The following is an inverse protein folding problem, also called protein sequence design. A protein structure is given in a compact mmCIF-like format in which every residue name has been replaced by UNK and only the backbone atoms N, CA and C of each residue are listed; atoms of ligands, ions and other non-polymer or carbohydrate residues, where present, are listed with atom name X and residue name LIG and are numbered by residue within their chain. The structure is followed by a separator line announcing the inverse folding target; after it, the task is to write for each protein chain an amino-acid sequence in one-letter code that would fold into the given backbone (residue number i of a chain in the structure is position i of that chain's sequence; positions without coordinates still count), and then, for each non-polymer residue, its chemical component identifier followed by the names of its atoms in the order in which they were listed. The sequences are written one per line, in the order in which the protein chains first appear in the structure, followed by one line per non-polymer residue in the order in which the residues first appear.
data_IF_362427199179
#
_entry.id   IF_362427199179
#
_cell.length_a   1.000
_cell.length_b   1.000
_cell.length_c   1.000
_cell.angle_alpha   90.00
_cell.angle_beta   90.00
_cell.angle_gamma   90.00
#
_symmetry.space_group_name_H-M   'P 1'
#
loop_
_entity.id
_entity.type
_entity.pdbx_description
1 polymer ?
#
# COMPACT_ATOMS: atom_id res chain seq x y z
N UNK A 1 -53.31 0.52 4.82
CA UNK A 1 -51.54 0.96 3.95
C UNK A 1 -51.00 1.41 4.97
N UNK A 2 -50.30 0.64 5.80
CA UNK A 2 -49.50 -0.75 5.17
C UNK A 2 -48.22 0.35 4.27
N UNK A 3 -47.30 0.85 4.45
CA UNK A 3 -46.04 0.20 5.12
C UNK A 3 -45.26 1.28 3.92
N UNK A 4 -43.87 0.93 4.16
CA UNK A 4 -42.59 0.58 4.69
C UNK A 4 -41.42 1.26 5.26
N UNK A 5 -41.66 2.08 6.82
CA UNK A 5 -39.86 2.18 7.41
C UNK A 5 -38.75 1.72 6.43
N UNK A 6 -38.06 2.16 5.87
CA UNK A 6 -36.77 1.66 5.45
C UNK A 6 -35.74 1.63 7.02
N UNK A 7 -35.42 0.35 7.44
CA UNK A 7 -34.34 0.07 8.14
C UNK A 7 -33.18 0.15 7.72
N UNK A 8 -32.47 1.36 8.45
CA UNK A 8 -31.12 1.69 8.15
C UNK A 8 -31.02 0.62 9.58
N UNK A 9 -30.78 -0.62 9.01
CA UNK A 9 -29.26 -1.51 9.73
C UNK A 9 -28.48 -0.50 10.24
N UNK A 10 -28.27 0.08 11.32
CA UNK A 10 -27.37 0.77 11.83
C UNK A 10 -26.43 -0.74 12.38
N UNK A 11 -25.35 -1.13 11.90
CA UNK A 11 -24.06 -2.34 12.26
C UNK A 11 -24.00 -1.84 13.50
N UNK A 12 -24.11 -2.66 14.49
CA UNK A 12 -23.72 -2.34 16.03
C UNK A 12 -22.47 -2.23 15.43
N UNK A 13 -21.65 -1.14 16.07
CA UNK A 13 -19.99 -1.48 16.30
C UNK A 13 -20.07 -2.02 17.41
N UNK A 14 -19.72 -3.27 17.65
CA UNK A 14 -19.39 -4.29 18.33
C UNK A 14 -17.63 -4.01 19.00
N UNK A 15 -17.64 -3.74 20.53
CA UNK A 15 -16.98 -3.20 21.04
C UNK A 15 -15.59 -4.59 20.99
N UNK A 16 -15.85 -5.29 20.30
CA UNK A 16 -14.46 -6.75 19.97
C UNK A 16 -13.84 -6.43 18.70
N UNK A 17 -12.54 -7.74 18.88
CA UNK A 17 -11.36 -7.14 17.63
C UNK A 17 -12.13 -7.03 16.59
N UNK A 18 -11.32 -6.29 15.49
CA UNK A 18 -12.54 -5.71 14.03
C UNK A 18 -12.03 -7.74 13.06
N UNK A 19 -13.40 -7.96 12.67
CA UNK A 19 -13.24 -9.24 11.99
C UNK A 19 -12.55 -9.71 10.68
N UNK A 20 -12.36 -8.00 9.95
CA UNK A 20 -11.79 -8.12 9.34
C UNK A 20 -10.31 -8.29 9.37
N UNK A 21 -9.52 -7.64 10.31
CA UNK A 21 -8.03 -7.57 11.31
C UNK A 21 -7.43 -9.19 11.15
N UNK A 22 -9.06 -9.61 12.03
CA UNK A 22 -8.60 -10.91 12.74
C UNK A 22 -7.69 -11.96 11.32
N UNK A 23 -9.06 -11.54 10.10
CA UNK A 23 -8.60 -12.36 9.02
C UNK A 23 -7.40 -11.95 8.17
N UNK A 24 -6.99 -10.77 8.05
CA UNK A 24 -5.59 -10.58 7.50
C UNK A 24 -4.33 -10.84 8.72
N UNK A 25 -4.28 -10.91 10.15
CA UNK A 25 -4.06 -11.51 11.10
C UNK A 25 -3.49 -12.87 10.93
N UNK A 26 -4.72 -14.02 10.01
CA UNK A 26 -4.17 -15.13 10.06
C UNK A 26 -3.86 -15.14 8.15
N UNK A 27 -3.93 -14.27 7.57
CA UNK A 27 -3.49 -14.65 6.18
C UNK A 27 -1.82 -14.14 6.57
N UNK A 28 -1.69 -13.18 7.14
CA UNK A 28 -0.50 -12.95 7.55
C UNK A 28 0.57 -14.10 8.08
N UNK A 29 -0.03 -14.46 8.75
CA UNK A 29 0.51 -15.67 9.63
C UNK A 29 1.10 -16.70 8.69
N UNK A 30 0.16 -17.16 7.32
CA UNK A 30 0.74 -18.07 6.26
C UNK A 30 1.21 -17.88 5.56
N UNK A 31 1.58 -16.63 5.49
CA UNK A 31 2.76 -15.74 4.59
C UNK A 31 4.02 -16.56 5.08
N UNK A 32 4.02 -16.72 6.24
CA UNK A 32 5.42 -17.39 6.84
C UNK A 32 6.81 -16.67 6.94
N UNK A 33 6.70 -15.46 6.98
CA UNK A 33 7.37 -14.12 7.26
C UNK A 33 7.46 -14.11 8.71
N UNK A 34 8.97 -14.70 9.13
CA UNK A 34 9.07 -14.38 10.68
C UNK A 34 8.69 -13.16 11.22
N UNK A 35 8.41 -13.12 12.33
CA UNK A 35 7.68 -12.01 13.31
C UNK A 35 8.84 -10.67 13.63
N UNK A 36 10.58 -10.67 13.53
CA UNK A 36 11.29 -9.96 13.74
C UNK A 36 11.90 -8.84 12.31
N UNK A 37 10.90 -9.76 11.10
CA UNK A 37 10.38 -8.07 10.25
C UNK A 37 9.63 -7.42 11.12
N UNK A 38 8.41 -7.56 11.45
CA UNK A 38 7.73 -6.87 12.30
C UNK A 38 7.99 -5.78 13.08
N UNK A 39 7.65 -4.84 13.83
CA UNK A 39 7.77 -4.28 14.74
C UNK A 39 7.22 -4.80 15.87
N UNK A 40 7.65 -5.07 17.23
CA UNK A 40 7.12 -5.22 18.46
C UNK A 40 6.15 -4.04 18.80
N UNK A 41 6.09 -3.20 18.30
CA UNK A 41 4.75 -1.82 19.01
C UNK A 41 3.28 -2.12 17.97
N UNK A 42 2.74 -3.14 18.90
CA UNK A 42 1.57 -3.14 18.52
C UNK A 42 0.33 -2.22 17.62
N UNK A 43 0.72 -1.25 18.39
CA UNK A 43 0.24 0.55 18.29
C UNK A 43 0.34 1.13 16.39
N UNK A 44 1.66 0.09 16.12
CA UNK A 44 1.96 0.66 14.87
C UNK A 44 1.10 -0.10 13.79
N UNK A 45 0.41 -0.80 14.26
CA UNK A 45 -0.74 -1.75 13.20
C UNK A 45 -2.24 -1.51 12.56
N UNK A 46 -2.79 -0.42 12.29
CA UNK A 46 -4.23 -0.25 11.63
C UNK A 46 -5.10 -0.78 10.56
N UNK A 47 -5.65 -1.03 11.01
CA UNK A 47 -7.10 -1.77 10.35
C UNK A 47 -7.47 -0.31 9.58
N UNK A 48 -7.39 -0.17 8.41
CA UNK A 48 -7.99 0.47 7.30
C UNK A 48 -9.70 0.00 6.64
N UNK A 49 -10.04 -0.90 7.05
CA UNK A 49 -11.55 -1.10 6.68
C UNK A 49 -12.23 0.09 7.28
N UNK A 50 -13.70 -0.35 6.30
CA UNK A 50 -14.58 0.95 6.24
C UNK A 50 -14.47 1.55 8.17
N UNK A 51 -15.34 0.53 8.59
CA UNK A 51 -15.67 0.50 10.14
C UNK A 51 -14.63 1.04 11.17
N UNK A 52 -13.37 0.77 10.85
CA UNK A 52 -12.66 1.14 11.64
C UNK A 52 -11.72 2.57 11.72
N UNK A 53 -11.91 2.68 10.19
CA UNK A 53 -11.60 4.10 9.81
C UNK A 53 -12.48 5.03 10.25
N UNK A 54 -14.03 5.09 10.12
CA UNK A 54 -15.20 5.70 10.17
C UNK A 54 -14.97 5.89 11.62
N UNK A 55 -14.39 4.75 12.88
CA UNK A 55 -14.81 4.73 14.07
C UNK A 55 -13.22 5.25 14.71
N UNK A 56 -12.42 5.79 13.37
CA UNK A 56 -11.16 7.08 13.90
C UNK A 56 -11.21 8.07 13.85
N UNK A 57 -12.00 8.24 12.49
CA UNK A 57 -12.57 9.67 12.05
C UNK A 57 -11.43 10.53 11.50
N UNK A 58 -10.68 9.73 10.52
CA UNK A 58 -9.53 10.30 10.14
C UNK A 58 -9.92 10.43 8.87
N UNK A 59 -9.18 11.65 8.22
CA UNK A 59 -9.32 11.73 6.94
C UNK A 59 -9.41 10.78 5.54
N UNK A 60 -9.35 10.57 4.59
CA UNK A 60 -9.31 10.08 3.43
C UNK A 60 -7.72 10.28 2.91
N UNK A 61 -6.83 11.37 3.34
CA UNK A 61 -5.50 11.73 2.91
C UNK A 61 -5.18 12.69 4.18
N UNK A 62 -3.51 12.26 4.15
CA UNK A 62 -2.71 12.58 5.22
C UNK A 62 -1.27 13.18 4.30
N UNK A 63 -0.67 14.11 4.95
CA UNK A 63 0.76 14.88 4.82
C UNK A 63 1.67 13.99 5.46
N UNK A 64 2.81 14.27 4.80
CA UNK A 64 4.25 13.56 5.39
C UNK A 64 5.41 14.31 4.21
N UNK A 65 6.31 14.32 5.15
CA UNK A 65 7.46 14.99 4.71
C UNK A 65 7.89 16.27 4.60
N UNK A 66 9.08 16.81 4.19
CA UNK A 66 9.48 17.99 3.90
C UNK A 66 10.23 18.13 2.63
N UNK A 67 9.30 18.90 1.53
CA UNK A 67 8.25 19.79 1.66
C UNK A 67 7.29 18.81 1.98
N UNK A 68 6.25 19.53 2.18
CA UNK A 68 4.93 18.73 2.85
C UNK A 68 3.97 17.63 1.52
N UNK A 69 4.27 16.43 1.24
CA UNK A 69 3.44 16.15 0.71
C UNK A 69 2.46 15.27 0.63
N UNK A 70 1.39 15.06 0.10
CA UNK A 70 0.08 14.56 0.23
C UNK A 70 -0.09 12.91 -0.26
N UNK A 71 -0.45 12.13 0.89
CA UNK A 71 -0.87 10.74 0.36
C UNK A 71 -2.14 10.22 0.63
N UNK A 72 -3.02 9.03 0.00
CA UNK A 72 -4.03 8.50 0.56
C UNK A 72 -3.67 7.64 1.65
N UNK A 73 -4.67 7.42 2.42
CA UNK A 73 -4.39 6.39 3.42
C UNK A 73 -5.05 5.17 2.58
N UNK A 74 -4.48 3.93 3.52
CA UNK A 74 -4.90 3.01 2.51
C UNK A 74 -6.43 2.21 2.49
N UNK A 75 -7.83 3.16 2.14
CA UNK A 75 -8.81 2.20 2.48
C UNK A 75 -8.92 0.93 2.35
N UNK A 76 -9.03 0.17 3.05
CA UNK A 76 -10.02 -1.27 2.75
C UNK A 76 -8.71 -2.46 2.96
N UNK A 77 -7.49 -1.64 3.58
CA UNK A 77 -6.33 -2.49 4.06
C UNK A 77 -5.62 -2.69 5.39
N UNK A 78 -5.32 -3.79 5.83
CA UNK A 78 -4.66 -3.86 7.22
C UNK A 78 -3.08 -3.86 7.11
N UNK A 79 -2.80 -2.59 8.09
CA UNK A 79 -1.03 -2.61 7.54
C UNK A 79 -0.43 -2.63 8.96
N UNK A 80 0.48 -3.40 8.94
CA UNK A 80 1.37 -4.44 9.54
C UNK A 80 2.94 -3.64 9.49
N UNK A 81 3.27 -3.32 10.37
CA UNK A 81 4.26 -2.02 10.74
C UNK A 81 5.58 -2.96 10.85
N UNK A 82 6.25 -2.99 9.86
CA UNK A 82 7.50 -3.21 9.77
C UNK A 82 8.83 -2.61 10.92
N UNK A 83 9.62 -3.83 11.12
CA UNK A 83 10.60 -3.09 11.86
C UNK A 83 11.88 -2.33 10.99
N UNK A 84 11.91 -1.09 11.74
CA UNK A 84 12.82 0.13 11.07
C UNK A 84 14.48 -0.57 11.03
N UNK A 85 15.22 -0.29 9.81
CA UNK A 85 16.68 -0.92 10.12
C UNK A 85 17.33 0.01 10.73
N UNK A 86 18.04 -0.14 11.58
CA UNK A 86 18.82 0.72 12.48
C UNK A 86 19.53 1.81 11.60
N UNK A 87 20.12 1.30 10.17
CA UNK A 87 20.66 2.82 9.53
C UNK A 87 20.06 3.50 9.09
N UNK A 88 18.65 4.29 9.30
CA UNK A 88 17.81 5.27 9.57
C UNK A 88 17.74 5.85 10.45
N UNK A 89 18.09 5.37 11.72
CA UNK A 89 17.67 5.87 13.18
C UNK A 89 18.70 6.90 13.40
N UNK A 90 18.14 8.51 12.65
CA UNK A 90 18.79 9.48 12.95
C UNK A 90 18.38 10.32 11.56
N UNK A 91 17.90 9.63 10.44
CA UNK A 91 17.81 10.80 9.80
C UNK A 91 16.52 11.40 9.67
N UNK A 92 15.67 11.11 10.79
CA UNK A 92 14.18 11.98 10.91
C UNK A 92 13.03 11.52 9.37
N UNK A 93 13.49 10.32 8.97
CA UNK A 93 12.94 9.64 7.62
C UNK A 93 11.17 9.99 8.26
N UNK A 94 10.61 9.96 8.95
CA UNK A 94 9.16 9.71 9.48
C UNK A 94 8.62 11.48 9.30
N UNK A 95 9.53 12.14 9.51
CA UNK A 95 9.18 13.77 9.31
C UNK A 95 9.81 14.57 8.40
N UNK A 96 10.40 13.95 7.17
CA UNK A 96 11.25 14.48 6.48
C UNK A 96 10.96 13.69 5.11
N UNK A 97 10.59 12.39 5.02
CA UNK A 97 10.24 11.60 3.84
C UNK A 97 9.16 11.72 3.50
N UNK A 98 8.53 11.60 2.67
CA UNK A 98 7.29 11.19 1.80
C UNK A 98 6.74 9.68 2.00
N UNK A 99 5.92 9.79 2.10
CA UNK A 99 4.83 8.19 2.28
C UNK A 99 4.75 7.95 0.44
N UNK A 100 4.95 6.56 0.42
CA UNK A 100 4.12 6.06 -0.78
C UNK A 100 3.82 4.50 -0.91
N UNK A 101 3.47 3.76 -1.72
CA UNK A 101 3.29 2.56 -1.86
C UNK A 101 3.84 1.78 -2.68
N UNK A 102 3.76 0.15 -3.04
CA UNK A 102 4.14 -0.43 -3.70
C UNK A 102 3.25 -1.96 -3.79
N UNK A 103 3.06 -2.00 -4.27
CA UNK A 103 2.30 -3.33 -4.84
C UNK A 103 3.49 -4.35 -5.54
N UNK A 104 3.07 -5.44 -4.81
CA UNK A 104 3.96 -6.55 -5.09
C UNK A 104 3.58 -8.03 -5.27
N UNK A 105 4.00 -9.03 -5.61
CA UNK A 105 3.14 -10.47 -5.33
C UNK A 105 3.96 -11.03 -4.12
N UNK A 106 3.10 -11.57 -3.78
CA UNK A 106 3.29 -12.44 -2.43
C UNK A 106 4.52 -13.39 -2.52
N UNK A 107 4.90 -14.06 -3.77
CA UNK A 107 6.10 -14.71 -3.43
C UNK A 107 7.29 -13.99 -3.82
N UNK A 108 7.32 -12.40 -3.75
CA UNK A 108 8.53 -11.44 -3.98
C UNK A 108 8.71 -10.77 -2.74
N UNK A 109 7.38 -10.98 -1.38
CA UNK A 109 7.70 -10.04 -0.45
C UNK A 109 8.72 -10.50 0.63
N UNK A 110 9.26 -12.19 0.58
CA UNK A 110 9.86 -12.23 1.39
C UNK A 110 11.76 -11.61 1.05
N UNK A 111 11.83 -11.53 -0.45
CA UNK A 111 12.91 -11.77 -0.99
C UNK A 111 13.44 -10.08 -0.60
N UNK A 112 12.34 -9.20 -1.07
CA UNK A 112 12.10 -7.61 -1.01
C UNK A 112 12.76 -7.19 0.69
N UNK A 113 11.69 -8.13 1.17
CA UNK A 113 12.51 -7.79 3.10
C UNK A 113 13.69 -7.89 3.39
N UNK A 114 14.33 -9.46 2.80
CA UNK A 114 15.60 -9.92 3.18
C UNK A 114 16.17 -8.47 3.02
N UNK A 115 16.03 -8.04 1.74
CA UNK A 115 17.08 -6.99 0.57
C UNK A 115 17.15 -5.60 1.54
N UNK A 116 16.20 -6.04 2.31
CA UNK A 116 15.03 -4.65 3.28
C UNK A 116 15.41 -3.29 1.81
N UNK A 117 15.55 -3.15 1.04
CA UNK A 117 15.01 -2.55 -0.38
C UNK A 117 14.31 -3.45 -1.89
N UNK A 118 13.64 -2.54 -2.29
CA UNK A 118 12.38 -2.94 -3.45
C UNK A 118 14.14 -3.03 -5.02
N UNK A 119 14.05 -3.80 -6.01
CA UNK A 119 15.49 -3.77 -6.59
C UNK A 119 14.12 -2.98 -8.02
N UNK A 120 15.11 -2.34 -8.46
CA UNK A 120 14.92 -1.59 -9.43
C UNK A 120 14.30 -2.42 -10.39
N UNK A 121 13.74 -2.37 -11.81
CA UNK A 121 12.88 -2.60 -12.87
C UNK A 121 12.87 -2.11 -13.81
N UNK A 122 13.27 -3.16 -15.08
CA UNK A 122 13.24 -2.77 -15.92
C UNK A 122 11.91 -2.17 -16.70
N UNK A 123 10.76 -1.06 -16.55
CA UNK A 123 9.78 -0.23 -16.62
C UNK A 123 9.50 -1.05 -18.52
N UNK A 124 9.13 -1.35 -18.45
CA UNK A 124 8.69 -1.71 -20.40
C UNK A 124 7.20 -0.91 -20.55
N UNK A 125 6.93 0.32 -19.56
CA UNK A 125 6.09 0.99 -19.59
C UNK A 125 5.81 2.28 -20.54
N UNK A 126 7.24 2.64 -20.89
CA UNK A 126 7.71 3.92 -22.23
C UNK A 126 7.26 3.02 -23.00
N UNK A 127 6.20 2.76 -23.85
CA UNK A 127 5.82 2.98 -25.39
C UNK A 127 5.26 4.24 -25.36
N UNK A 128 6.51 5.12 -25.73
CA UNK A 128 6.86 5.89 -27.05
C UNK A 128 6.13 5.55 -28.64
N UNK A 129 5.28 5.97 -28.97
CA UNK A 129 5.15 5.51 -30.57
C UNK A 129 6.62 6.07 -30.71
N UNK A 130 6.85 5.21 -31.34
CA UNK A 130 8.46 5.31 -31.81
C UNK A 130 9.50 4.02 -31.79
N UNK A 131 10.39 3.49 -32.46
CA UNK A 131 10.73 2.31 -32.86
C UNK A 131 11.69 2.71 -31.58
N UNK A 132 12.42 2.16 -30.28
CA UNK A 132 13.33 2.66 -29.03
C UNK A 132 13.76 0.53 -29.18
N UNK A 133 15.42 1.44 -28.94
CA UNK A 133 16.03 -0.02 -28.51
C UNK A 133 15.67 -0.50 -27.28
N UNK A 134 15.49 -1.52 -27.00
CA UNK A 134 15.59 -2.50 -25.74
C UNK A 134 16.95 -2.21 -24.77
N UNK A 135 17.69 -1.79 -25.67
CA UNK A 135 18.99 -2.09 -25.17
C UNK A 135 19.31 -0.92 -24.04
N UNK A 136 18.44 0.41 -23.93
CA UNK A 136 18.70 2.00 -23.40
C UNK A 136 17.48 1.75 -21.88
N UNK A 137 17.29 0.70 -21.83
CA UNK A 137 15.90 0.96 -20.75
C UNK A 137 16.72 1.33 -19.51
N UNK A 138 16.79 2.11 -18.72
CA UNK A 138 17.45 2.32 -17.62
C UNK A 138 16.58 2.12 -16.75
N UNK A 139 16.99 0.78 -15.54
CA UNK A 139 16.39 0.39 -14.61
C UNK A 139 15.39 1.08 -13.97
N UNK A 140 14.21 1.33 -13.28
CA UNK A 140 13.54 2.00 -12.20
C UNK A 140 12.66 1.57 -11.80
N UNK A 141 12.12 2.07 -10.30
CA UNK A 141 11.25 2.22 -9.60
C UNK A 141 10.23 2.83 -9.29
N UNK A 142 9.00 2.18 -10.17
CA UNK A 142 7.87 3.01 -9.96
C UNK A 142 6.94 2.94 -8.44
N UNK A 143 6.34 3.99 -7.34
CA UNK A 143 5.92 3.74 -6.42
C UNK A 143 4.76 5.14 -6.43
N UNK A 144 3.62 4.85 -5.95
CA UNK A 144 2.68 6.16 -5.70
C UNK A 144 2.30 6.32 -4.38
N UNK A 145 1.73 7.45 -4.15
CA UNK A 145 1.25 8.11 -3.24
C UNK A 145 -0.14 7.71 -2.90
N UNK A 146 -0.67 6.84 -3.69
CA UNK A 146 -2.03 5.94 -3.69
C UNK A 146 -1.40 4.60 -3.96
N UNK A 147 -2.30 3.62 -2.85
CA UNK A 147 -2.44 2.38 -3.01
C UNK A 147 -3.38 1.77 -4.02
N UNK A 148 -3.82 2.21 -4.52
CA UNK A 148 -4.88 1.64 -5.90
C UNK A 148 -3.82 2.27 -7.31
N UNK A 149 -2.95 2.71 -7.73
CA UNK A 149 -2.44 3.16 -8.89
C UNK A 149 -0.82 2.37 -8.05
N UNK A 150 -0.67 2.29 -6.72
CA UNK A 150 0.54 1.14 -7.21
C UNK A 150 0.17 -0.63 -7.11
N UNK A 151 -0.97 -0.78 -7.01
CA UNK A 151 -1.11 -2.05 -6.52
C UNK A 151 -1.62 -2.65 -8.73
N UNK A 152 -2.62 -1.58 -9.44
CA UNK A 152 -2.66 -1.69 -10.51
C UNK A 152 -2.10 -2.73 -11.56
N UNK A 153 -0.86 -2.01 -11.57
CA UNK A 153 0.48 -2.24 -12.42
C UNK A 153 1.01 -3.97 -11.19
N UNK A 154 0.91 -4.02 -10.57
CA UNK A 154 2.00 -5.12 -9.79
C UNK A 154 1.29 -5.85 -8.58
N UNK A 155 0.41 -5.46 -8.30
CA UNK A 155 -0.27 -6.42 -7.01
C UNK A 155 -1.42 -7.66 -7.87
N UNK A 156 -1.30 -8.73 -8.23
CA UNK A 156 -1.74 -9.84 -8.51
C UNK A 156 -2.64 -10.26 -7.97
N UNK A 157 -3.84 -10.30 -6.99
CA UNK A 157 -4.85 -11.10 -6.27
C UNK A 157 -4.63 -12.46 -6.61
N UNK A 158 -4.45 -13.35 -5.34
CA UNK A 158 -4.24 -14.36 -5.13
C UNK A 158 -4.99 -15.37 -4.78
N UNK A 159 -5.10 -16.43 -4.99
CA UNK A 159 -6.47 -17.31 -3.93
C UNK A 159 -6.10 -17.53 -2.84
N UNK A 160 -6.70 -17.61 -1.83
CA UNK A 160 -6.03 -17.86 -0.25
C UNK A 160 -7.43 -18.34 0.49
N UNK A 161 -7.05 -19.47 0.68
CA UNK A 161 -7.89 -20.56 1.45
C UNK A 161 -7.66 -19.94 3.05
N UNK A 162 -9.09 -19.71 3.89
CA UNK A 162 -8.51 -19.40 5.49
C UNK A 162 -8.66 -20.76 5.99
N UNK A 163 -7.70 -21.49 6.92
CA UNK A 163 -7.23 -22.55 7.32
C UNK A 163 -8.54 -22.76 8.47
N UNK A 164 -8.98 -21.61 9.13
CA UNK A 164 -9.94 -21.44 10.26
C UNK A 164 -11.22 -21.78 9.76
N UNK A 165 -11.63 -21.20 8.61
CA UNK A 165 -13.10 -20.96 8.20
C UNK A 165 -13.13 -21.88 6.86
N UNK A 166 -12.40 -22.16 6.50
CA UNK A 166 -12.37 -22.83 5.04
C UNK A 166 -12.82 -21.79 4.28
N UNK A 167 -13.19 -21.07 4.14
CA UNK A 167 -13.58 -19.89 2.82
C UNK A 167 -12.52 -20.03 1.96
N UNK A 168 -12.48 -19.36 1.02
CA UNK A 168 -11.68 -18.75 0.03
C UNK A 168 -11.93 -17.41 -0.47
N UNK A 169 -10.91 -16.57 -0.81
CA UNK A 169 -10.86 -15.48 -0.67
C UNK A 169 -9.65 -15.12 -1.80
N UNK A 170 -9.61 -14.22 -2.35
CA UNK A 170 -8.98 -12.87 -2.98
C UNK A 170 -7.80 -12.06 -2.52
N UNK A 171 -6.62 -12.29 -1.91
CA UNK A 171 -5.18 -11.77 -1.23
C UNK A 171 -4.82 -10.68 -2.21
N UNK A 172 -4.38 -9.47 -1.77
CA UNK A 172 -3.32 -8.79 -2.56
C UNK A 172 -2.37 -8.15 -1.36
N UNK A 173 -1.35 -7.77 -1.97
CA UNK A 173 -0.17 -7.34 -0.53
C UNK A 173 0.50 -6.43 -1.49
N UNK A 174 0.60 -5.24 -0.14
CA UNK A 174 1.43 -3.98 -0.85
C UNK A 174 2.58 -3.72 0.04
N UNK A 175 3.41 -3.26 -0.06
CA UNK A 175 4.01 -1.87 0.93
C UNK A 175 4.21 -0.94 1.04
N UNK A 176 3.90 -0.63 2.19
CA UNK A 176 4.17 1.33 2.64
C UNK A 176 5.99 1.80 2.92
N UNK A 177 6.19 2.79 2.24
CA UNK A 177 7.89 3.03 2.25
C UNK A 177 7.55 4.16 2.15
N UNK A 178 8.54 5.06 2.67
CA UNK A 178 8.97 6.32 3.04
C UNK A 178 10.09 6.99 1.80
N UNK A 179 10.02 7.69 0.98
CA UNK A 179 10.67 8.17 -0.32
C UNK A 179 11.51 9.24 0.33
N UNK A 180 12.74 9.69 -0.18
CA UNK A 180 13.69 10.50 0.05
C UNK A 180 13.33 11.70 -1.02
N UNK A 181 12.44 12.82 -0.40
CA UNK A 181 12.67 14.12 -1.58
C UNK A 181 13.62 14.58 -2.30
N UNK A 182 13.79 14.38 -3.65
CA UNK A 182 14.46 14.84 -4.47
C UNK A 182 15.24 14.26 -4.96
N UNK A 183 14.72 12.73 -4.92
CA UNK A 183 15.22 11.27 -5.18
C UNK A 183 14.45 10.48 -6.23
N UNK A 184 13.12 11.38 -6.34
CA UNK A 184 12.64 10.48 -7.36
C UNK A 184 11.60 11.75 -8.61
N UNK A 185 11.47 11.10 -9.47
CA UNK A 185 10.35 12.31 -10.26
C UNK A 185 9.14 11.72 -10.54
N UNK A 186 8.10 12.31 -10.63
CA UNK A 186 6.83 12.74 -10.30
C UNK A 186 6.32 12.45 -11.68
N UNK A 187 5.41 11.78 -12.13
CA UNK A 187 4.56 11.79 -13.19
C UNK A 187 3.06 11.64 -13.40
N UNK A 188 2.61 11.38 -14.57
CA UNK A 188 1.37 10.90 -14.81
C UNK A 188 1.22 9.20 -14.82
N UNK A 189 0.02 8.46 -14.40
CA UNK A 189 -0.05 7.60 -14.23
C UNK A 189 -0.36 6.90 -15.56
N UNK A 190 0.61 5.48 -15.88
CA UNK A 190 0.74 5.03 -17.27
C UNK A 190 -0.67 4.59 -18.01
N UNK A 191 -1.88 4.51 -16.83
CA UNK A 191 -2.99 4.20 -17.50
C UNK A 191 -3.70 4.87 -16.52
N UNK A 192 -5.34 5.13 -17.57
CA UNK A 192 -6.06 5.26 -16.73
C UNK A 192 -6.50 4.79 -15.97
N UNK A 193 -6.38 5.13 -14.91
CA UNK A 193 -7.24 5.11 -13.54
C UNK A 193 -8.40 5.89 -13.55
N UNK A 194 -9.27 5.68 -13.78
CA UNK A 194 -10.71 5.99 -13.45
C UNK A 194 -10.97 7.09 -12.45
N UNK A 195 -10.50 8.49 -13.44
CA UNK A 195 -10.84 9.66 -12.79
C UNK A 195 -11.69 9.74 -11.31
N UNK A 196 -12.55 9.39 -11.52
CA UNK A 196 -14.08 9.29 -10.63
C UNK A 196 -13.28 8.36 -8.94
N UNK A 197 -12.35 7.39 -9.31
CA UNK A 197 -11.96 6.79 -7.87
C UNK A 197 -10.51 7.20 -7.44
N UNK A 198 -10.24 8.33 -8.22
CA UNK A 198 -9.39 8.91 -7.65
C UNK A 198 -9.54 10.44 -7.61
N UNK A 199 -10.14 10.84 -7.78
CA UNK A 199 -11.22 12.58 -8.07
C UNK A 199 -11.66 12.38 -6.95
N UNK A 200 -11.37 12.90 -5.70
CA UNK A 200 -11.36 13.57 -4.53
C UNK A 200 -10.09 14.79 -4.50
N UNK A 201 -10.21 15.10 -5.71
CA UNK A 201 -9.66 16.26 -5.99
C UNK A 201 -8.65 16.80 -5.40
N UNK A 202 -7.36 16.20 -4.81
CA UNK A 202 -6.40 16.70 -3.64
C UNK A 202 -5.10 15.77 -4.26
N UNK A 203 -4.95 15.14 -4.74
CA UNK A 203 -3.88 14.58 -5.08
C UNK A 203 -3.67 14.32 -7.14
N UNK A 204 -3.22 15.86 -7.29
CA UNK A 204 -3.29 15.79 -8.73
C UNK A 204 -2.92 14.69 -9.77
N UNK A 205 -3.42 14.83 -10.55
CA UNK A 205 -2.98 13.64 -11.41
C UNK A 205 -1.60 13.63 -12.32
N UNK A 206 -1.25 14.77 -12.13
CA UNK A 206 0.47 14.77 -12.52
C UNK A 206 1.51 14.22 -11.51
N UNK A 207 0.74 13.82 -10.74
CA UNK A 207 1.92 12.88 -9.44
C UNK A 207 1.60 11.87 -8.67
N UNK A 208 1.11 11.14 -9.36
CA UNK A 208 0.52 10.09 -9.35
C UNK A 208 1.50 8.85 -9.35
N UNK A 209 2.82 8.97 -10.37
CA UNK A 209 3.62 7.85 -10.22
C UNK A 209 4.97 8.62 -10.15
N UNK A 210 5.84 7.89 -9.12
CA UNK A 210 6.82 8.71 -8.59
C UNK A 210 8.05 7.21 -9.09
N UNK A 211 8.88 8.19 -9.95
CA UNK A 211 10.20 7.12 -10.93
C UNK A 211 11.17 7.29 -9.72
N UNK A 212 12.39 6.08 -9.55
CA UNK A 212 13.54 6.00 -8.61
C UNK A 212 14.47 5.35 -9.67
N UNK A 213 15.49 5.85 -9.91
CA UNK A 213 16.75 5.23 -10.59
C UNK A 213 18.03 4.53 -9.69
N UNK A 214 17.42 5.37 -8.68
CA UNK A 214 18.66 5.19 -7.51
C UNK A 214 18.30 4.34 -6.30
N UNK A 215 19.04 2.87 -6.06
CA UNK A 215 18.44 2.04 -4.63
C UNK A 215 18.98 2.80 -3.37
N UNK A 216 18.34 2.62 -2.34
CA UNK A 216 18.46 3.11 -0.91
C UNK A 216 17.60 4.22 -0.86
N UNK A 217 17.27 5.03 -1.04
CA UNK A 217 16.20 5.95 -1.66
C UNK A 217 15.30 5.80 -1.17
N UNK A 218 14.84 4.42 -0.54
CA UNK A 218 13.28 4.14 -0.03
C UNK A 218 13.72 3.57 1.52
N UNK A 219 12.75 3.32 2.28
CA UNK A 219 12.52 2.63 3.48
C UNK A 219 10.96 2.10 3.97
N UNK A 220 11.51 0.90 3.73
CA UNK A 220 10.14 0.12 4.29
C UNK A 220 9.81 0.19 5.55
N UNK A 221 8.05 0.47 5.90
CA UNK A 221 8.11 0.71 6.87
C UNK A 221 6.47 -0.16 7.43
N UNK A 222 5.75 -0.28 6.15
CA UNK A 222 4.55 -1.89 6.70
C UNK A 222 4.44 -2.48 5.64
N UNK A 223 3.71 -3.72 5.92
CA UNK A 223 2.89 -4.39 5.01
C UNK A 223 1.57 -4.01 4.77
N UNK A 224 1.35 -4.25 3.60
CA UNK A 224 -0.17 -3.77 3.29
C UNK A 224 -1.00 -5.49 3.32
N UNK A 225 -2.03 -5.81 3.58
CA UNK A 225 -2.22 -6.79 3.26
C UNK A 225 -3.90 -6.29 3.25
N UNK A 226 -4.94 -6.69 1.75
CA UNK A 226 -5.99 -6.84 1.19
C UNK A 226 -6.42 -7.79 0.92
N UNK A 227 -7.84 -8.77 1.43
CA UNK A 227 -8.43 -9.53 1.57
C UNK A 227 -10.05 -9.52 1.24
N UNK A 228 -10.25 -9.80 -0.35
CA UNK A 228 -11.54 -9.72 -0.93
C UNK A 228 -12.57 -11.11 -0.99
N UNK A 229 -13.64 -11.48 -0.85
CA UNK A 229 -14.70 -12.26 -0.76
C UNK A 229 -14.41 -12.93 -2.31
N UNK A 230 -14.11 -14.31 -2.85
CA UNK A 230 -14.25 -14.28 -3.79
C UNK A 230 -15.59 -14.52 -4.90
#
# INVERSE_FOLDING_TARGET
MEETKAERSSGEHSKGPCDYRQLCDRFRASLAIPDEYFSTDCKLNACYCQACHEARGEKRYAVSGDPPCRYALPLGWCQFALRIPPRVEGYHVFDKWHVAFYGTLIGRLRRILDLGDIPLQVCSGQRRSGSSNKENEVPQLCVSPTILCACETQAKRQEYRDGTTGKVYQAQVALQLLVKPGFYRAGRSHREVDANELLDQNIGTENLEWYLENQGSVVLTALLIKIEPT
#
